data_IF_673260830372
#
_entry.id   IF_673260830372
#
_cell.length_a   1.000
_cell.length_b   1.000
_cell.length_c   1.000
_cell.angle_alpha   90.00
_cell.angle_beta   90.00
_cell.angle_gamma   90.00
#
_symmetry.space_group_name_H-M   'P 1'
#
loop_
_entity.id
_entity.type
_entity.pdbx_description
1 polymer ?
#
# COMPACT_ATOMS: atom_id res chain seq x y z
N UNK A 1 20.18 15.79 -36.33
CA UNK A 1 18.79 16.62 -35.25
C UNK A 1 19.03 15.02 -34.29
N UNK A 2 19.49 14.79 -33.04
CA UNK A 2 18.86 13.83 -32.22
C UNK A 2 17.55 13.75 -31.61
N UNK A 3 17.09 12.18 -31.62
CA UNK A 3 15.34 12.70 -31.56
C UNK A 3 15.12 12.94 -30.10
N UNK A 4 13.86 13.41 -29.30
CA UNK A 4 13.39 14.43 -28.66
C UNK A 4 13.23 13.09 -28.01
N UNK A 5 13.35 12.22 -26.60
CA UNK A 5 12.62 11.18 -26.10
C UNK A 5 11.82 11.79 -25.27
N UNK A 6 10.75 11.54 -25.05
CA UNK A 6 10.08 11.76 -24.08
C UNK A 6 10.33 11.13 -22.47
N UNK A 7 10.32 12.19 -21.39
CA UNK A 7 10.64 11.68 -20.22
C UNK A 7 10.42 10.26 -19.52
N UNK A 8 10.58 9.34 -19.03
CA UNK A 8 9.71 8.20 -18.98
C UNK A 8 8.75 8.35 -17.65
N UNK A 9 7.71 7.53 -17.51
CA UNK A 9 6.63 7.75 -16.30
C UNK A 9 7.05 7.77 -15.28
N UNK A 10 6.69 9.06 -14.80
CA UNK A 10 7.22 8.52 -13.33
C UNK A 10 6.24 7.49 -12.24
N UNK A 11 7.15 6.58 -12.18
CA UNK A 11 6.19 5.30 -11.34
C UNK A 11 6.29 5.74 -9.79
N UNK A 12 4.51 5.64 -9.34
CA UNK A 12 4.37 6.25 -7.94
C UNK A 12 5.47 5.57 -6.92
N UNK A 13 6.52 6.12 -6.24
CA UNK A 13 7.48 5.19 -5.29
C UNK A 13 6.27 4.99 -4.49
N UNK A 14 6.39 3.98 -4.41
CA UNK A 14 4.86 3.53 -2.55
C UNK A 14 6.25 3.84 -1.43
N UNK A 15 5.51 4.51 -1.33
CA UNK A 15 6.22 5.28 0.11
C UNK A 15 6.61 3.39 1.00
N UNK A 16 7.80 3.67 1.46
CA UNK A 16 8.48 2.24 2.33
C UNK A 16 7.56 1.83 3.42
N UNK A 17 7.36 2.83 4.55
CA UNK A 17 6.36 2.68 4.92
C UNK A 17 4.75 2.46 5.17
N UNK A 18 4.61 1.49 3.81
CA UNK A 18 3.25 0.76 3.80
C UNK A 18 3.34 -0.76 3.56
N UNK A 19 2.90 -1.11 4.23
CA UNK A 19 2.55 -2.87 4.06
C UNK A 19 1.31 -2.96 3.28
N UNK A 20 0.96 -3.53 2.23
CA UNK A 20 -0.35 -4.20 1.64
C UNK A 20 -0.62 -5.67 2.24
N UNK A 21 -1.61 -5.52 2.25
CA UNK A 21 -1.77 -7.26 2.89
C UNK A 21 -3.41 -7.44 2.51
N UNK A 22 -3.39 -8.62 1.75
CA UNK A 22 -4.39 -8.96 0.63
C UNK A 22 -4.94 -10.19 1.86
N UNK A 23 -6.68 -9.57 1.74
CA UNK A 23 -7.43 -10.38 2.72
C UNK A 23 -7.87 -11.31 1.43
N UNK A 24 -8.23 -12.85 2.18
CA UNK A 24 -8.94 -13.58 1.76
C UNK A 24 -10.12 -13.44 0.72
N UNK A 25 -11.01 -12.61 0.37
CA UNK A 25 -11.90 -11.67 -0.18
C UNK A 25 -11.20 -11.25 -1.41
N UNK A 26 -10.39 -11.17 -1.73
CA UNK A 26 -9.61 -10.30 -2.49
C UNK A 26 -8.96 -9.12 -2.34
N UNK A 27 -10.09 -8.49 -1.53
CA UNK A 27 -9.44 -7.42 -1.01
C UNK A 27 -8.37 -7.07 -0.43
N UNK A 28 -7.37 -5.78 -0.47
CA UNK A 28 -6.20 -5.34 -0.40
C UNK A 28 -6.11 -4.16 0.58
N UNK A 29 -5.46 -4.37 2.16
CA UNK A 29 -5.74 -3.32 3.03
C UNK A 29 -4.39 -2.74 2.93
N UNK A 30 -4.13 -1.67 2.57
CA UNK A 30 -2.90 -0.77 3.20
C UNK A 30 -2.68 0.07 4.23
N UNK A 31 -1.86 -0.50 5.15
CA UNK A 31 -1.49 -0.05 6.58
C UNK A 31 0.03 0.68 6.68
N UNK A 32 -0.21 1.89 6.51
CA UNK A 32 1.10 3.18 6.70
C UNK A 32 1.95 2.67 7.93
N UNK A 33 2.77 2.90 8.37
CA UNK A 33 3.53 2.90 9.56
C UNK A 33 3.03 4.11 10.39
N UNK A 34 2.41 5.08 10.35
CA UNK A 34 1.66 6.07 11.79
C UNK A 34 0.65 4.85 11.86
N UNK A 35 0.23 3.82 11.69
CA UNK A 35 -0.86 2.90 12.44
C UNK A 35 -0.22 2.52 13.31
N UNK A 36 -0.72 2.25 14.50
CA UNK A 36 -0.02 1.43 15.68
C UNK A 36 -0.39 -0.06 15.38
N UNK A 37 0.43 -1.15 15.37
CA UNK A 37 -0.33 -2.27 15.79
C UNK A 37 -1.62 -2.61 16.61
N UNK A 38 -1.82 -1.85 18.21
CA UNK A 38 -3.19 -1.94 18.70
C UNK A 38 -4.11 -1.48 17.80
N UNK A 39 -4.08 -0.55 17.08
CA UNK A 39 -5.44 -0.09 16.00
C UNK A 39 -5.32 -1.24 14.74
N UNK A 40 -4.51 -1.72 14.12
CA UNK A 40 -4.44 -2.61 13.37
C UNK A 40 -5.43 -4.35 13.54
N UNK A 41 -4.36 -4.65 14.98
CA UNK A 41 -5.20 -5.90 15.66
C UNK A 41 -6.42 -5.50 15.98
N UNK A 42 -6.95 -4.47 16.39
CA UNK A 42 -8.57 -4.03 16.14
C UNK A 42 -9.06 -4.41 15.27
N UNK A 43 -8.70 -3.85 13.93
CA UNK A 43 -9.66 -3.95 12.59
C UNK A 43 -9.19 -5.04 12.00
N UNK A 44 -8.23 -6.15 12.48
CA UNK A 44 -8.47 -7.49 12.57
C UNK A 44 -8.99 -8.44 13.01
N UNK A 45 -9.41 -8.36 14.24
CA UNK A 45 -10.25 -8.45 15.13
C UNK A 45 -11.75 -8.48 14.50
N UNK A 46 -12.16 -6.97 14.33
CA UNK A 46 -13.47 -6.82 13.42
C UNK A 46 -13.84 -7.85 12.52
N UNK A 47 -12.42 -7.50 11.35
CA UNK A 47 -12.65 -8.30 10.31
C UNK A 47 -13.22 -9.94 10.07
N UNK A 48 -12.74 -10.29 11.44
CA UNK A 48 -12.45 -12.00 11.78
C UNK A 48 -13.95 -12.34 11.98
N UNK A 49 -14.87 -11.31 12.82
CA UNK A 49 -15.83 -11.98 13.17
C UNK A 49 -15.89 -12.33 14.61
#
# INVERSE_FOLDING_TARGET
MAPIQPPPPVQPTAPADRIEIELPDGSRLRVGSDVSLVALRRVVAVLRG
#
